data_IF_199606942068
#
_entry.id   IF_199606942068
#
_cell.length_a   1.000
_cell.length_b   1.000
_cell.length_c   1.000
_cell.angle_alpha   90.00
_cell.angle_beta   90.00
_cell.angle_gamma   90.00
#
_symmetry.space_group_name_H-M   'P 1'
#
loop_
_entity.id
_entity.type
_entity.pdbx_description
1 polymer ?
#
# COMPACT_ATOMS: atom_id res chain seq x y z
N UNK A 1 11.96 10.51 -3.20
CA UNK A 1 12.97 9.36 -3.71
C UNK A 1 12.94 8.61 -2.86
N UNK A 2 12.95 7.39 -3.51
CA UNK A 2 13.45 6.24 -3.06
C UNK A 2 12.22 4.82 -2.83
N UNK A 3 11.02 5.10 -3.11
CA UNK A 3 9.80 3.99 -3.28
C UNK A 3 9.60 4.81 -3.98
N UNK A 4 8.93 3.98 -5.25
CA UNK A 4 8.07 4.18 -6.51
C UNK A 4 6.79 3.72 -6.21
N UNK A 5 5.53 4.11 -6.42
CA UNK A 5 4.63 3.98 -5.80
C UNK A 5 4.02 2.66 -6.39
N UNK A 6 3.96 3.03 -7.80
CA UNK A 6 3.24 1.66 -8.38
C UNK A 6 3.95 0.40 -8.38
N UNK A 7 5.04 0.35 -8.16
CA UNK A 7 5.92 -0.83 -7.48
C UNK A 7 5.13 -1.31 -6.18
N UNK A 8 4.94 -0.35 -5.53
CA UNK A 8 4.42 -0.75 -3.86
C UNK A 8 2.87 -1.57 -4.10
N UNK A 9 2.39 -0.77 -5.34
CA UNK A 9 1.04 -1.32 -5.26
C UNK A 9 1.20 -2.60 -6.39
N UNK A 10 1.36 -3.08 -6.91
CA UNK A 10 1.88 -3.90 -7.64
C UNK A 10 2.35 -5.10 -6.87
N UNK A 11 3.51 -4.77 -5.83
CA UNK A 11 3.74 -5.74 -5.19
C UNK A 11 2.51 -6.29 -3.86
N UNK A 12 1.68 -5.43 -3.43
CA UNK A 12 0.57 -5.09 -2.70
C UNK A 12 -0.29 -6.51 -3.05
N UNK A 13 -1.11 -6.23 -4.56
CA UNK A 13 -1.95 -6.87 -5.70
C UNK A 13 -1.24 -8.16 -5.88
N UNK A 14 -0.16 -8.58 -5.95
CA UNK A 14 0.19 -9.67 -6.81
C UNK A 14 0.77 -10.73 -5.89
N UNK A 15 1.30 -10.04 -4.47
CA UNK A 15 1.54 -11.09 -3.14
C UNK A 15 0.91 -11.20 -1.77
N UNK A 16 -0.39 -10.14 -2.15
CA UNK A 16 -1.08 -10.38 -0.95
C UNK A 16 -2.82 -10.45 -1.26
N UNK A 17 -2.81 -9.91 -2.80
CA UNK A 17 -4.88 -9.83 -3.04
C UNK A 17 -5.10 -8.36 -2.55
N UNK A 18 -4.17 -7.05 -2.04
CA UNK A 18 -4.44 -6.35 -1.77
C UNK A 18 -4.38 -5.35 -2.71
N UNK A 19 -5.43 -4.51 -3.02
CA UNK A 19 -5.50 -3.32 -3.61
C UNK A 19 -5.71 -1.94 -2.89
N UNK A 20 -4.40 -1.05 -2.86
CA UNK A 20 -4.45 0.26 -2.86
C UNK A 20 -4.26 1.04 -3.84
N UNK A 21 -4.59 2.44 -3.89
CA UNK A 21 -4.30 3.70 -4.73
C UNK A 21 -3.95 4.69 -4.89
N UNK A 22 -3.13 4.99 -5.61
CA UNK A 22 -2.22 5.85 -5.71
C UNK A 22 -2.85 6.94 -5.64
N UNK A 23 -2.22 8.43 -5.38
CA UNK A 23 -2.48 10.00 -5.25
C UNK A 23 -3.42 9.97 -6.63
N UNK A 24 -4.08 11.19 -6.54
CA UNK A 24 -5.03 11.87 -8.08
C UNK A 24 -4.47 13.35 -8.66
N UNK A 25 -4.41 13.41 -9.46
CA UNK A 25 -4.16 14.85 -10.05
C UNK A 25 -2.61 15.21 -9.65
N UNK A 26 -2.56 16.13 -9.39
CA UNK A 26 -1.36 16.69 -8.55
C UNK A 26 -0.78 16.02 -7.04
N UNK A 27 -1.09 14.96 -6.98
CA UNK A 27 -1.20 14.14 -5.72
C UNK A 27 -0.62 12.92 -6.70
N UNK A 28 -0.95 12.38 -7.85
CA UNK A 28 -0.27 11.02 -8.23
C UNK A 28 1.65 10.79 -8.04
N UNK A 29 1.37 9.46 -7.78
CA UNK A 29 3.05 9.30 -7.13
C UNK A 29 3.66 9.66 -6.09
N UNK A 30 2.90 10.51 -5.37
CA UNK A 30 3.16 11.75 -4.05
C UNK A 30 2.55 10.44 -2.74
N UNK A 31 1.05 10.23 -3.16
CA UNK A 31 0.62 9.39 -1.65
C UNK A 31 0.21 8.58 -1.97
N UNK A 32 -0.19 7.44 -1.16
CA UNK A 32 -1.40 6.10 -1.09
C UNK A 32 -2.26 6.82 -0.58
N UNK A 33 -3.28 6.17 -1.09
CA UNK A 33 -5.07 5.68 -0.50
C UNK A 33 -5.22 4.63 -0.15
N UNK A 34 -5.59 5.00 0.83
CA UNK A 34 -5.83 3.22 1.52
C UNK A 34 -7.25 3.07 2.22
N UNK A 35 -8.11 2.03 1.55
CA UNK A 35 -9.97 2.31 1.92
C UNK A 35 -9.67 1.53 3.24
N UNK A 36 -10.27 2.52 4.63
CA UNK A 36 -10.59 1.59 5.17
C UNK A 36 -12.48 1.77 5.67
N UNK A 37 -13.02 1.11 4.92
CA UNK A 37 -14.37 1.64 5.21
C UNK A 37 -15.66 0.13 4.94
N UNK A 38 -16.48 0.43 5.71
CA UNK A 38 -17.71 -0.60 5.83
C UNK A 38 -17.21 -1.69 6.32
N UNK A 39 -17.59 -2.78 5.28
CA UNK A 39 -17.22 -4.46 5.36
C UNK A 39 -15.28 -4.68 6.10
N UNK A 40 -14.86 -3.76 5.60
CA UNK A 40 -13.32 -3.88 5.48
C UNK A 40 -12.54 -3.36 6.66
N UNK A 41 -13.37 -2.36 7.22
CA UNK A 41 -12.92 -1.51 8.57
C UNK A 41 -13.23 -2.22 9.95
N UNK A 42 -12.23 -3.42 9.99
CA UNK A 42 -12.04 -4.20 10.99
C UNK A 42 -10.53 -4.23 11.27
N UNK A 43 -10.23 -4.35 12.60
CA UNK A 43 -8.17 -4.55 13.02
C UNK A 43 -7.52 -5.73 12.49
N UNK A 44 -8.43 -6.87 12.31
CA UNK A 44 -7.83 -8.14 11.50
C UNK A 44 -7.10 -7.40 9.79
N UNK A 45 -7.95 -6.31 9.09
CA UNK A 45 -7.23 -5.96 7.69
C UNK A 45 -6.67 -4.78 7.64
N UNK A 46 -6.69 -4.22 9.04
CA UNK A 46 -5.44 -3.44 8.96
C UNK A 46 -4.59 -3.65 9.55
N UNK A 47 -4.27 -4.67 10.51
CA UNK A 47 -3.17 -5.32 10.69
C UNK A 47 -2.34 -5.93 9.51
N UNK A 48 -3.00 -6.47 8.57
CA UNK A 48 -2.59 -7.19 7.65
C UNK A 48 -1.95 -6.32 6.49
N UNK A 49 -3.05 -5.22 6.39
CA UNK A 49 -2.06 -3.93 5.07
C UNK A 49 -1.00 -3.68 5.94
N UNK A 50 -0.96 -3.64 7.44
CA UNK A 50 0.32 -2.55 7.98
C UNK A 50 1.15 -3.61 7.77
N UNK A 51 1.26 -4.79 7.58
CA UNK A 51 2.19 -5.99 7.90
C UNK A 51 2.60 -6.04 6.09
N UNK A 52 2.12 -6.15 5.05
CA UNK A 52 1.96 -5.85 3.45
C UNK A 52 2.59 -5.11 3.23
N UNK A 53 2.20 -3.52 3.52
CA UNK A 53 2.88 -2.66 3.55
C UNK A 53 3.98 -2.28 3.93
N UNK A 54 4.75 -2.87 5.01
CA UNK A 54 6.28 -3.02 5.54
C UNK A 54 7.20 -3.80 4.96
N UNK A 55 6.42 -4.62 4.24
CA UNK A 55 7.19 -5.90 3.05
C UNK A 55 7.27 -5.34 1.82
N UNK A 56 6.08 -4.89 1.42
CA UNK A 56 6.50 -3.69 0.30
C UNK A 56 7.33 -2.68 0.06
N UNK A 57 7.68 -2.04 1.01
CA UNK A 57 8.65 -0.90 1.79
C UNK A 57 10.06 -1.73 1.56
N UNK A 58 10.16 -2.70 2.21
CA UNK A 58 11.23 -3.95 2.21
C UNK A 58 11.89 -4.38 0.77
N UNK A 59 10.97 -4.55 0.05
CA UNK A 59 11.19 -5.11 -1.30
C UNK A 59 11.55 -3.85 -1.89
N UNK A 60 11.58 -2.59 -1.35
CA UNK A 60 11.71 -1.56 -2.57
C UNK A 60 13.26 -0.85 -1.92
N UNK A 61 13.79 -1.78 -0.81
CA UNK A 61 14.93 -1.34 -0.23
C UNK A 61 14.58 -0.33 0.80
N UNK A 62 13.27 -0.08 1.53
CA UNK A 62 13.21 1.39 2.61
C UNK A 62 13.06 0.45 3.62
N UNK A 63 14.00 0.39 4.74
CA UNK A 63 13.93 -0.01 5.97
C UNK A 63 12.39 0.78 6.77
N UNK A 64 11.09 0.25 7.31
CA UNK A 64 10.02 0.79 7.90
C UNK A 64 10.75 1.15 9.56
#
# INVERSE_FOLDING_TARGET
DGVDDGAVIDHLLDEYDLEIASGLGDLEGDIWRIGCMGYSARPKNVEYVLAALEDALAAQGHEA
#
